data_IF_985219826664
#
_entry.id   IF_985219826664
#
_cell.length_a   1.000
_cell.length_b   1.000
_cell.length_c   1.000
_cell.angle_alpha   90.00
_cell.angle_beta   90.00
_cell.angle_gamma   90.00
#
_symmetry.space_group_name_H-M   'P 1'
#
loop_
_entity.id
_entity.type
_entity.pdbx_description
1 polymer ?
#
# COMPACT_ATOMS: atom_id res chain seq x y z
N UNK A 1 1.63 -18.16 7.98
CA UNK A 1 2.43 -18.64 9.24
C UNK A 1 2.09 -17.23 9.45
N UNK A 2 2.36 -17.39 11.33
CA UNK A 2 1.75 -15.85 12.27
C UNK A 2 2.31 -14.97 11.84
N UNK A 3 3.84 -14.77 11.76
CA UNK A 3 4.66 -13.88 11.34
C UNK A 3 4.56 -12.99 9.87
N UNK A 4 4.17 -13.71 9.05
CA UNK A 4 3.83 -13.20 7.55
C UNK A 4 2.09 -12.44 7.60
N UNK A 5 0.99 -13.24 8.89
CA UNK A 5 -0.27 -12.62 9.05
C UNK A 5 -0.18 -11.22 9.36
N UNK A 6 0.86 -11.49 10.32
CA UNK A 6 0.86 -9.43 11.35
C UNK A 6 1.72 -8.75 10.06
N UNK A 7 2.76 -9.13 9.38
CA UNK A 7 3.30 -8.35 8.18
C UNK A 7 2.47 -7.97 7.05
N UNK A 8 1.36 -8.62 6.64
CA UNK A 8 0.38 -8.25 5.60
C UNK A 8 -0.65 -7.31 6.50
N UNK A 9 -1.05 -7.96 7.63
CA UNK A 9 -1.93 -6.65 8.19
C UNK A 9 -1.49 -5.45 8.65
N UNK A 10 -0.11 -5.25 8.88
CA UNK A 10 0.40 -3.74 9.09
C UNK A 10 0.50 -3.00 8.01
N UNK A 11 0.78 -3.89 6.47
CA UNK A 11 1.00 -2.80 5.21
C UNK A 11 -0.26 -2.50 5.11
N UNK A 12 -1.06 -3.58 5.33
CA UNK A 12 -2.90 -3.38 4.59
C UNK A 12 -3.24 -2.00 5.91
N UNK A 13 -2.91 -1.95 7.15
CA UNK A 13 -3.39 -1.08 8.00
C UNK A 13 -2.69 0.55 7.85
N UNK A 14 -1.45 0.50 6.93
CA UNK A 14 -0.84 1.43 7.36
C UNK A 14 -0.83 1.87 6.02
N UNK A 15 -0.77 1.38 4.82
CA UNK A 15 -0.85 1.81 3.28
C UNK A 15 -2.17 1.90 2.86
N UNK A 16 -3.31 0.73 3.24
CA UNK A 16 -4.53 1.20 2.93
C UNK A 16 -5.34 2.23 3.02
N UNK A 17 -4.98 3.10 3.68
CA UNK A 17 -5.38 4.50 3.87
C UNK A 17 -5.08 5.33 2.62
N UNK A 18 -4.21 5.02 1.79
CA UNK A 18 -3.51 6.06 1.24
C UNK A 18 -3.47 5.29 -0.12
N UNK A 19 -3.93 4.02 -0.94
CA UNK A 19 -4.07 2.94 -1.77
C UNK A 19 -5.62 2.40 -1.99
N UNK A 20 -5.84 2.33 -3.30
CA UNK A 20 -7.27 2.06 -3.73
C UNK A 20 -7.15 0.23 -4.31
N UNK A 21 -6.03 0.14 -4.78
CA UNK A 21 -5.60 -1.52 -5.58
C UNK A 21 -4.86 -2.27 -4.89
N UNK A 22 -4.48 -2.39 -3.52
CA UNK A 22 -3.10 -2.75 -2.50
C UNK A 22 -3.84 -4.63 -2.93
N UNK A 23 -3.59 -5.75 -3.31
CA UNK A 23 -3.00 -6.84 -3.81
C UNK A 23 -2.52 -7.74 -2.52
N UNK A 24 -2.89 -8.07 -1.22
CA UNK A 24 -2.88 -9.08 -0.66
C UNK A 24 -1.92 -10.06 -1.08
N UNK A 25 -1.95 -10.59 -2.43
CA UNK A 25 -1.20 -11.60 -2.39
C UNK A 25 0.01 -11.28 -3.29
N UNK A 26 0.33 -10.01 -3.65
CA UNK A 26 1.61 -9.32 -3.97
C UNK A 26 2.22 -9.49 -2.33
N UNK A 27 2.10 -9.34 -1.52
CA UNK A 27 2.28 -9.22 -0.22
C UNK A 27 3.23 -10.43 0.39
N UNK A 28 2.09 -11.65 0.21
CA UNK A 28 2.55 -12.93 0.41
C UNK A 28 3.65 -12.95 -0.95
N UNK A 29 4.17 -13.09 -1.76
CA UNK A 29 5.15 -13.62 -2.71
C UNK A 29 6.00 -13.38 -2.41
N UNK A 30 6.16 -11.84 -2.05
CA UNK A 30 7.11 -10.92 -1.31
C UNK A 30 7.86 -11.44 -0.04
N UNK A 31 7.08 -11.79 0.93
CA UNK A 31 7.77 -12.29 2.29
C UNK A 31 8.34 -13.44 2.38
N UNK A 32 8.32 -14.46 1.07
CA UNK A 32 8.94 -15.58 1.38
C UNK A 32 10.08 -15.52 0.75
N UNK A 33 10.53 -14.45 0.21
CA UNK A 33 11.76 -14.31 -0.51
C UNK A 33 12.41 -13.13 0.24
N UNK A 34 11.98 -12.81 1.52
CA UNK A 34 12.55 -11.70 2.31
C UNK A 34 12.64 -10.34 1.89
N UNK A 35 12.13 -9.94 0.78
CA UNK A 35 11.47 -8.96 0.20
C UNK A 35 10.47 -8.46 -0.23
N UNK A 36 10.13 -7.60 0.20
CA UNK A 36 8.36 -6.81 -0.19
C UNK A 36 7.86 -6.67 -0.91
N UNK A 37 7.46 -6.22 -2.55
CA UNK A 37 7.77 -5.74 -3.87
C UNK A 37 5.94 -5.23 -4.04
N UNK A 38 5.83 -3.84 -3.80
CA UNK A 38 4.51 -3.30 -4.22
C UNK A 38 4.90 -2.90 -5.67
N UNK A 39 3.65 -3.14 -6.61
CA UNK A 39 3.65 -2.45 -8.02
C UNK A 39 2.46 -2.32 -8.05
N UNK A 40 2.87 -1.37 -9.17
CA UNK A 40 1.42 -0.55 -10.02
C UNK A 40 0.04 -0.04 -8.88
N UNK A 41 0.18 0.83 -8.15
CA UNK A 41 -0.71 1.21 -6.85
C UNK A 41 -0.94 2.71 -7.26
N UNK A 42 -2.39 2.57 -7.30
CA UNK A 42 -3.22 3.43 -7.16
C UNK A 42 -3.36 4.30 -6.05
N UNK A 43 -2.93 5.86 -6.07
CA UNK A 43 -3.37 6.26 -4.44
C UNK A 43 -4.78 6.99 -4.58
N UNK A 44 -5.59 6.58 -3.65
CA UNK A 44 -6.69 7.36 -2.97
C UNK A 44 -7.12 8.81 -3.35
N UNK A 45 -7.74 9.45 -3.71
CA UNK A 45 -7.88 10.67 -3.78
C UNK A 45 -8.05 11.03 -2.69
N UNK A 46 -8.66 10.28 -1.58
CA UNK A 46 -8.37 11.15 0.02
C UNK A 46 -6.51 10.57 0.87
N UNK A 47 -5.61 9.94 0.16
CA UNK A 47 -4.22 9.91 0.37
C UNK A 47 -3.94 10.85 1.57
N UNK A 48 -4.30 12.35 0.98
CA UNK A 48 -3.41 13.38 1.57
C UNK A 48 -4.39 14.32 2.66
N UNK A 49 -5.94 13.83 2.52
CA UNK A 49 -6.78 14.74 3.54
C UNK A 49 -6.03 14.85 5.33
N UNK A 50 -5.17 13.95 5.69
CA UNK A 50 -4.62 14.60 7.35
C UNK A 50 -3.76 15.45 7.20
N UNK A 51 -2.80 16.03 5.91
CA UNK A 51 -2.31 17.47 5.90
C UNK A 51 -3.38 18.43 5.78
N UNK A 52 -4.53 18.58 6.27
CA UNK A 52 -5.37 19.84 5.90
C UNK A 52 -5.17 20.85 4.97
N UNK A 53 -4.85 20.30 3.35
CA UNK A 53 -4.57 20.79 2.30
C UNK A 53 -5.90 21.12 1.59
N UNK A 54 -5.86 22.39 0.83
CA UNK A 54 -6.81 22.41 0.32
C UNK A 54 -7.03 22.09 -1.05
N UNK A 55 -6.40 21.01 -1.42
CA UNK A 55 -6.30 20.37 -2.76
C UNK A 55 -6.49 18.75 -2.79
N UNK A 56 -6.77 18.23 -3.65
CA UNK A 56 -6.78 17.03 -3.48
C UNK A 56 -6.65 16.24 -4.75
N UNK A 57 -6.01 14.62 -4.38
CA UNK A 57 -4.97 13.77 -5.25
C UNK A 57 -6.04 13.91 -6.78
N UNK A 58 -5.91 13.97 -8.14
CA UNK A 58 -6.97 13.91 -9.00
C UNK A 58 -6.28 12.73 -9.54
N UNK A 59 -5.07 12.27 -9.83
CA UNK A 59 -4.29 11.35 -10.19
C UNK A 59 -3.17 11.05 -9.47
N UNK A 60 -2.99 9.47 -9.19
CA UNK A 60 -1.94 9.30 -8.44
C UNK A 60 -1.30 8.26 -8.28
N UNK A 61 -0.10 7.73 -8.40
CA UNK A 61 0.49 6.01 -9.37
C UNK A 61 2.04 5.57 -8.97
N UNK A 62 1.75 4.89 -8.02
CA UNK A 62 3.19 4.45 -7.59
C UNK A 62 3.77 3.13 -8.29
N UNK A 63 4.28 3.34 -9.05
CA UNK A 63 5.00 2.42 -9.88
C UNK A 63 5.91 1.10 -9.35
N UNK A 64 6.87 1.29 -8.69
CA UNK A 64 7.11 0.12 -7.77
C UNK A 64 7.69 0.98 -6.29
N UNK A 65 7.43 -0.06 -5.02
CA UNK A 65 7.97 0.51 -4.23
C UNK A 65 8.70 -0.96 -3.49
N UNK A 66 9.88 -1.07 -2.93
CA UNK A 66 10.51 -2.29 -2.11
C UNK A 66 11.33 -1.70 -0.56
#
# INVERSE_FOLDING_TARGET
MVFESLVVDLINRYLGDFVENLDTSQLKIGIWGGDVVLNNLNLKESALDDLDLPVKIKAGHIGKYR
#
